data_IF_970176905644
#
_entry.id   IF_970176905644
#
_cell.length_a   1.000
_cell.length_b   1.000
_cell.length_c   1.000
_cell.angle_alpha   90.00
_cell.angle_beta   90.00
_cell.angle_gamma   90.00
#
_symmetry.space_group_name_H-M   'P 1'
#
loop_
_entity.id
_entity.type
_entity.pdbx_description
1 polymer ?
#
# COMPACT_ATOMS: atom_id res chain seq x y z
N UNK A 1 -15.48 10.87 11.42
CA UNK A 1 -14.53 10.54 12.87
C UNK A 1 -13.24 10.23 13.09
N UNK A 2 -12.29 10.53 12.79
CA UNK A 2 -11.35 10.58 14.06
C UNK A 2 -10.02 11.64 13.42
N UNK A 3 -10.00 13.24 13.56
CA UNK A 3 -9.70 13.81 13.05
C UNK A 3 -8.53 14.56 14.43
N UNK A 4 -7.59 13.80 14.51
CA UNK A 4 -6.32 13.99 15.92
C UNK A 4 -5.22 12.97 14.97
N UNK A 5 -4.52 13.16 14.35
CA UNK A 5 -2.65 12.39 14.66
C UNK A 5 -3.05 12.70 16.21
N UNK A 6 -3.44 12.21 16.90
CA UNK A 6 -2.63 12.17 18.23
C UNK A 6 -1.51 10.93 18.17
N UNK A 7 -1.10 11.51 17.93
CA UNK A 7 0.56 11.01 18.08
C UNK A 7 0.51 10.54 19.47
N UNK A 8 0.28 9.81 20.18
CA UNK A 8 0.24 8.67 21.42
C UNK A 8 1.73 8.60 21.33
N UNK A 9 2.99 9.87 22.22
CA UNK A 9 4.40 9.52 22.41
C UNK A 9 4.33 8.02 23.71
N UNK A 10 4.41 7.14 22.90
CA UNK A 10 4.85 5.68 23.63
C UNK A 10 5.84 5.80 22.74
N UNK A 11 7.02 6.23 24.01
CA UNK A 11 8.46 6.23 24.01
C UNK A 11 9.40 5.99 22.39
N UNK A 12 9.10 6.78 21.40
CA UNK A 12 9.99 6.05 20.56
C UNK A 12 11.40 5.71 20.81
N UNK A 13 11.71 4.57 20.74
CA UNK A 13 13.11 4.34 21.38
C UNK A 13 13.79 5.77 20.60
N UNK A 14 15.04 6.41 21.14
CA UNK A 14 16.24 7.48 20.66
C UNK A 14 16.64 6.66 19.41
N UNK A 15 16.33 6.47 18.58
CA UNK A 15 16.69 6.22 17.13
C UNK A 15 17.63 7.25 17.31
N UNK A 16 19.22 7.05 16.97
CA UNK A 16 20.31 7.45 16.76
C UNK A 16 19.86 8.70 15.59
N UNK A 17 20.44 10.13 15.68
CA UNK A 17 19.66 10.46 14.21
C UNK A 17 20.42 10.30 13.23
N UNK A 18 21.55 9.23 13.23
CA UNK A 18 22.50 8.66 11.69
C UNK A 18 21.87 7.93 11.57
N UNK A 19 21.15 7.22 12.19
CA UNK A 19 20.17 6.07 11.91
C UNK A 19 18.64 6.42 11.51
N UNK A 20 17.68 7.39 11.76
CA UNK A 20 17.12 7.66 11.02
C UNK A 20 17.21 8.36 10.02
N UNK A 21 18.09 9.43 9.73
CA UNK A 21 18.84 9.68 8.54
C UNK A 21 19.00 8.34 7.49
N UNK A 22 19.38 7.68 7.72
CA UNK A 22 20.11 6.34 6.99
C UNK A 22 18.60 6.03 6.79
N UNK A 23 17.68 5.47 7.20
CA UNK A 23 16.43 4.86 6.97
C UNK A 23 15.33 5.53 6.51
N UNK A 24 15.28 6.95 6.53
CA UNK A 24 15.19 7.74 5.60
C UNK A 24 15.29 8.12 4.10
N UNK A 25 16.41 8.12 3.67
CA UNK A 25 17.19 7.79 2.52
C UNK A 25 16.87 6.50 1.95
N UNK A 26 17.22 5.03 2.19
CA UNK A 26 17.02 3.83 2.13
C UNK A 26 15.33 4.21 1.78
N UNK A 27 14.53 4.18 2.20
CA UNK A 27 13.44 4.16 1.79
C UNK A 27 12.89 5.24 0.69
N UNK A 28 13.28 6.79 0.64
CA UNK A 28 13.25 7.09 -0.58
C UNK A 28 13.43 7.01 -1.59
N UNK A 29 14.60 6.18 -1.56
CA UNK A 29 15.21 5.94 -2.86
C UNK A 29 14.77 3.85 -2.80
N UNK A 30 14.35 3.69 -2.09
CA UNK A 30 13.12 2.34 -2.51
C UNK A 30 11.74 3.00 -3.38
N UNK A 31 11.39 4.04 -2.74
CA UNK A 31 9.72 4.53 -3.66
C UNK A 31 10.70 4.68 -4.85
N UNK A 32 11.72 5.69 -5.39
CA UNK A 32 12.08 5.59 -6.82
C UNK A 32 12.07 4.98 -7.44
N UNK A 33 12.74 4.03 -7.06
CA UNK A 33 12.95 2.41 -7.88
C UNK A 33 11.99 1.90 -7.95
N UNK A 34 10.67 1.83 -7.23
CA UNK A 34 9.44 1.51 -7.95
C UNK A 34 8.88 2.57 -9.25
N UNK A 35 9.04 3.42 -9.29
CA UNK A 35 8.36 4.64 -10.04
C UNK A 35 9.64 4.38 -11.49
N UNK A 36 11.10 3.89 -11.00
CA UNK A 36 11.91 4.33 -12.28
C UNK A 36 11.53 3.31 -13.38
N UNK A 37 10.87 2.28 -13.51
CA UNK A 37 10.67 1.71 -14.97
C UNK A 37 9.49 2.07 -15.58
N UNK A 38 8.73 3.22 -15.34
CA UNK A 38 7.24 3.91 -15.72
C UNK A 38 7.71 4.92 -16.70
N UNK A 39 6.76 4.88 -17.45
CA UNK A 39 7.09 6.19 -18.25
C UNK A 39 6.41 7.06 -17.59
N UNK A 40 6.58 8.36 -18.11
CA UNK A 40 6.00 9.59 -17.84
C UNK A 40 4.13 9.64 -17.60
N UNK A 41 3.43 9.16 -18.64
CA UNK A 41 2.30 8.38 -19.29
C UNK A 41 1.51 7.87 -18.27
N UNK A 42 2.23 6.21 -17.71
CA UNK A 42 2.13 5.63 -16.57
C UNK A 42 2.04 6.12 -15.26
N UNK A 43 2.71 6.85 -14.92
CA UNK A 43 2.87 7.52 -13.73
C UNK A 43 1.57 8.38 -13.84
N UNK A 44 0.91 8.93 -14.89
CA UNK A 44 0.13 9.89 -15.04
C UNK A 44 -1.64 9.57 -14.94
N UNK A 45 -1.36 8.19 -14.83
CA UNK A 45 -2.90 7.81 -15.53
C UNK A 45 -4.14 6.82 -13.74
N UNK A 46 -4.75 7.09 -13.76
CA UNK A 46 -5.84 6.62 -12.52
C UNK A 46 -6.18 5.70 -13.17
N UNK A 47 -6.83 4.59 -13.06
CA UNK A 47 -7.32 2.90 -13.58
C UNK A 47 -8.30 3.05 -12.89
N UNK A 48 -8.88 3.48 -11.24
CA UNK A 48 -10.61 3.32 -10.75
C UNK A 48 -10.03 4.14 -9.72
N UNK A 49 -11.16 4.73 -9.64
CA UNK A 49 -11.34 5.88 -8.09
C UNK A 49 -10.45 5.33 -6.89
N UNK A 50 -10.60 4.12 -6.60
CA UNK A 50 -9.58 3.78 -5.70
C UNK A 50 -7.96 3.28 -5.74
N UNK A 51 -7.61 4.07 -7.03
CA UNK A 51 -6.31 3.86 -7.37
C UNK A 51 -5.80 5.60 -7.65
N UNK A 52 -4.49 5.78 -7.00
CA UNK A 52 -3.75 7.00 -7.74
C UNK A 52 -2.79 7.36 -8.85
N UNK A 53 -2.54 8.06 -9.25
CA UNK A 53 -1.35 7.88 -10.08
C UNK A 53 0.43 8.00 -9.36
N UNK A 54 1.18 7.18 -10.06
CA UNK A 54 2.08 7.05 -9.32
C UNK A 54 3.11 8.37 -9.03
N UNK A 55 2.56 9.39 -9.99
CA UNK A 55 2.97 10.39 -9.71
C UNK A 55 2.32 11.19 -8.51
N UNK A 56 1.08 10.66 -7.99
CA UNK A 56 0.48 11.69 -6.86
C UNK A 56 0.72 10.96 -5.92
N UNK A 57 1.08 9.29 -5.40
CA UNK A 57 2.03 8.86 -4.60
C UNK A 57 2.86 9.36 -4.25
N UNK A 58 4.22 10.03 -5.49
CA UNK A 58 5.82 10.33 -5.40
C UNK A 58 5.40 11.73 -4.73
N UNK A 59 4.31 12.44 -5.16
CA UNK A 59 4.14 13.83 -4.65
C UNK A 59 3.80 13.41 -3.24
N UNK A 60 2.84 12.87 -3.11
CA UNK A 60 1.78 12.76 -1.77
C UNK A 60 2.68 12.24 -0.68
N UNK A 61 3.81 11.48 -0.61
CA UNK A 61 4.68 11.13 0.53
C UNK A 61 5.78 12.14 0.87
N UNK A 62 5.99 13.05 -0.30
CA UNK A 62 6.94 14.48 -0.15
C UNK A 62 6.12 15.07 0.54
N UNK A 63 4.87 15.72 0.36
CA UNK A 63 3.70 16.52 1.23
C UNK A 63 3.58 16.13 2.53
N UNK A 64 3.70 14.97 2.66
CA UNK A 64 4.00 14.41 4.75
C UNK A 64 4.93 15.54 5.08
N UNK A 65 6.56 15.02 4.58
CA UNK A 65 7.45 15.30 4.86
C UNK A 65 7.37 16.94 5.16
N UNK A 66 7.33 17.53 3.99
CA UNK A 66 7.43 18.78 3.82
C UNK A 66 5.97 19.56 4.85
N UNK A 67 4.78 19.32 4.93
CA UNK A 67 4.11 19.62 5.70
C UNK A 67 3.77 19.64 7.37
N UNK A 68 4.11 17.63 7.21
CA UNK A 68 4.15 17.98 8.91
C UNK A 68 5.63 17.89 9.46
N UNK A 69 6.62 17.45 8.85
CA UNK A 69 8.15 17.64 9.60
C UNK A 69 8.49 19.15 8.93
N UNK A 70 8.79 19.52 8.17
CA UNK A 70 9.47 20.61 7.37
C UNK A 70 9.18 22.19 7.83
N UNK A 71 8.05 22.08 8.07
CA UNK A 71 7.26 23.42 7.89
C UNK A 71 7.07 24.01 9.73
N UNK A 72 6.72 23.26 9.98
CA UNK A 72 7.13 22.78 11.78
C UNK A 72 8.55 22.84 12.32
N UNK A 73 9.31 22.31 11.64
CA UNK A 73 10.39 22.17 12.44
C UNK A 73 11.88 22.24 11.74
N UNK A 74 12.16 23.22 10.44
CA UNK A 74 12.93 23.60 9.41
C UNK A 74 12.88 25.15 9.81
N UNK A 75 13.79 26.15 10.42
CA UNK A 75 12.93 27.53 10.83
C UNK A 75 13.73 27.99 9.37
N UNK A 76 12.86 28.65 8.51
CA UNK A 76 13.43 29.12 7.23
C UNK A 76 12.67 28.34 6.50
N UNK A 77 12.20 27.72 6.74
CA UNK A 77 12.26 26.60 5.36
C UNK A 77 10.63 27.52 4.41
N UNK A 78 11.00 26.77 2.99
CA UNK A 78 9.69 27.50 1.83
C UNK A 78 9.53 26.33 1.16
N UNK A 79 8.64 26.31 1.15
CA UNK A 79 6.98 25.14 0.51
C UNK A 79 7.79 25.36 -0.96
N UNK A 80 8.04 24.78 -1.35
CA UNK A 80 8.49 23.78 -2.95
C UNK A 80 7.40 24.72 -3.88
N UNK A 81 5.84 24.60 -3.66
CA UNK A 81 5.12 25.71 -4.68
C UNK A 81 4.01 25.20 -3.65
N UNK A 82 3.22 26.81 -3.65
CA UNK A 82 2.16 26.40 -2.27
C UNK A 82 0.90 25.58 -2.66
N UNK A 83 0.70 25.68 -4.54
CA UNK A 83 -0.69 25.10 -4.80
C UNK A 83 -0.25 23.49 -4.47
N UNK A 84 1.02 22.73 -3.96
CA UNK A 84 0.92 21.47 -3.92
C UNK A 84 0.33 20.87 -2.42
N UNK A 85 0.22 22.02 -1.97
CA UNK A 85 -0.40 21.57 -0.31
C UNK A 85 -2.04 21.15 -0.36
N UNK A 86 -2.55 21.64 -1.36
CA UNK A 86 -3.93 21.26 -1.54
C UNK A 86 -4.32 20.01 -2.35
N UNK A 87 -3.10 20.25 -3.82
CA UNK A 87 -3.10 18.98 -4.74
C UNK A 87 -2.71 17.50 -4.16
N UNK A 88 -1.85 17.90 -3.23
CA UNK A 88 -1.38 16.45 -2.52
C UNK A 88 -1.79 16.14 -1.04
N UNK A 89 -2.43 16.67 -0.87
CA UNK A 89 -3.05 16.54 0.53
C UNK A 89 -4.17 15.21 0.46
N UNK A 90 -4.12 14.18 1.23
CA UNK A 90 -5.05 13.02 0.75
C UNK A 90 -6.25 13.41 1.36
N UNK A 91 -6.29 13.30 2.76
CA UNK A 91 -7.60 13.95 3.66
C UNK A 91 -7.49 14.49 4.98
N UNK A 92 -6.72 14.86 4.83
CA UNK A 92 -6.13 15.74 6.40
C UNK A 92 -7.16 16.99 6.17
N UNK A 93 -8.40 17.40 6.75
CA UNK A 93 -9.24 17.68 6.64
C UNK A 93 -8.87 19.53 7.72
N UNK A 94 -8.02 19.03 8.91
CA UNK A 94 -7.57 20.23 9.40
C UNK A 94 -6.22 20.45 8.98
N UNK A 95 -5.94 20.26 7.97
CA UNK A 95 -4.71 20.94 6.80
C UNK A 95 -5.37 21.69 6.12
N UNK A 96 -6.03 21.39 5.81
CA UNK A 96 -7.11 21.84 4.55
C UNK A 96 -7.26 21.47 3.29
N UNK A 97 -8.06 22.22 2.36
CA UNK A 97 -8.91 21.92 1.10
C UNK A 97 -7.89 20.84 0.62
N UNK A 98 -8.49 19.84 -0.31
CA UNK A 98 -7.34 18.92 -1.13
C UNK A 98 -8.17 18.69 -2.77
N UNK A 99 -7.52 17.87 -3.30
CA UNK A 99 -8.07 17.88 -5.15
C UNK A 99 -9.11 16.53 -4.64
N UNK A 100 -10.08 16.17 -5.38
CA UNK A 100 -11.17 15.05 -5.09
C UNK A 100 -10.34 13.49 -5.37
N UNK A 101 -10.81 13.06 -4.74
CA UNK A 101 -9.83 11.70 -4.85
C UNK A 101 -9.74 11.11 -6.33
N UNK A 102 -11.34 10.63 -6.67
CA UNK A 102 -11.51 10.21 -8.13
C UNK A 102 -11.01 10.91 -8.93
N UNK A 103 -10.60 12.28 -9.21
CA UNK A 103 -10.26 12.99 -10.18
C UNK A 103 -8.66 13.12 -10.17
N UNK A 104 -7.70 12.53 -9.26
CA UNK A 104 -6.06 12.74 -9.38
C UNK A 104 -5.61 12.53 -10.47
N UNK A 105 -6.35 11.56 -11.70
CA UNK A 105 -5.38 11.40 -12.79
C UNK A 105 -5.88 11.96 -14.06
N UNK A 106 -6.56 13.33 -13.76
CA UNK A 106 -6.91 14.42 -14.24
C UNK A 106 -5.96 15.43 -14.27
N UNK A 107 -5.02 15.60 -13.12
CA UNK A 107 -4.17 16.47 -12.68
C UNK A 107 -2.56 15.81 -14.00
N UNK A 108 -2.76 17.14 -15.40
CA UNK A 108 -1.78 17.16 -16.56
C UNK A 108 -0.52 17.06 -15.28
N UNK A 109 -0.73 18.42 -14.59
CA UNK A 109 -0.21 19.49 -14.28
C UNK A 109 0.29 19.10 -12.51
N UNK A 110 1.31 18.95 -11.91
CA UNK A 110 2.95 19.22 -12.55
C UNK A 110 3.15 17.99 -12.97
N UNK A 111 4.20 18.02 -13.65
CA UNK A 111 4.61 17.32 -14.33
C UNK A 111 5.23 16.02 -13.50
N UNK A 112 5.51 15.05 -14.04
CA UNK A 112 6.40 13.36 -13.31
C UNK A 112 8.17 14.54 -13.17
N UNK A 113 8.49 14.88 -13.74
CA UNK A 113 9.88 15.95 -13.49
C UNK A 113 9.88 16.76 -12.67
N UNK A 114 8.89 17.46 -12.71
CA UNK A 114 8.10 18.39 -11.44
C UNK A 114 8.18 18.35 -10.09
N UNK A 115 7.17 16.94 -10.05
CA UNK A 115 7.14 16.09 -8.83
C UNK A 115 8.78 15.35 -8.29
N UNK A 116 9.53 14.85 -9.32
CA UNK A 116 11.03 14.25 -8.90
C UNK A 116 11.47 15.70 -8.16
N UNK A 117 11.81 16.61 -9.11
CA UNK A 117 12.01 18.05 -8.62
C UNK A 117 12.04 18.81 -7.07
N UNK A 118 10.49 18.34 -6.95
CA UNK A 118 9.76 18.62 -5.64
C UNK A 118 10.47 17.39 -4.41
N UNK A 119 10.63 16.02 -4.44
CA UNK A 119 11.01 15.30 -4.09
C UNK A 119 12.44 15.78 -3.41
N UNK A 120 13.62 16.40 -4.97
CA UNK A 120 14.51 16.66 -4.46
C UNK A 120 14.72 17.46 -3.10
N UNK A 121 13.65 18.34 -3.38
CA UNK A 121 13.70 19.47 -2.97
C UNK A 121 13.33 19.14 -1.04
N UNK A 122 12.40 18.44 -1.00
CA UNK A 122 11.92 17.92 0.32
C UNK A 122 13.54 17.14 0.54
N UNK A 123 13.49 16.14 0.17
CA UNK A 123 14.90 15.66 0.65
C UNK A 123 15.90 16.14 0.96
N UNK A 124 16.49 17.30 0.30
CA UNK A 124 17.37 18.43 0.74
C UNK A 124 17.28 18.84 1.88
N UNK A 125 15.99 19.61 1.84
CA UNK A 125 15.56 20.16 3.13
C UNK A 125 15.72 18.84 4.26
N UNK A 126 15.15 17.66 4.01
CA UNK A 126 15.44 17.12 5.87
C UNK A 126 16.88 16.56 6.01
N UNK A 127 18.05 16.68 4.91
CA UNK A 127 18.90 16.57 4.76
C UNK A 127 19.80 17.55 5.70
N UNK A 128 19.21 18.93 5.52
CA UNK A 128 19.42 19.94 6.34
C UNK A 128 19.42 19.86 7.73
N UNK A 129 17.97 19.23 8.10
CA UNK A 129 16.87 19.08 9.08
C UNK A 129 17.97 18.26 10.16
N UNK A 130 18.41 16.89 9.32
CA UNK A 130 19.34 15.95 9.94
C UNK A 130 20.69 16.29 10.62
N UNK A 131 21.00 17.31 9.53
CA UNK A 131 22.27 17.58 9.72
C UNK A 131 22.77 18.81 10.78
N UNK A 132 21.75 19.20 11.47
CA UNK A 132 21.27 20.27 12.66
C UNK A 132 21.40 19.54 13.93
N UNK A 133 21.58 18.34 14.08
CA UNK A 133 21.72 17.55 15.34
C UNK A 133 20.84 16.67 15.64
N UNK A 134 20.46 16.28 16.74
CA UNK A 134 19.37 15.34 17.37
C UNK A 134 17.85 16.28 17.06
N UNK A 135 16.95 15.71 16.38
CA UNK A 135 15.70 16.10 16.69
C UNK A 135 15.35 16.30 18.11
N UNK A 136 14.24 16.71 18.32
CA UNK A 136 13.00 16.38 19.31
C UNK A 136 12.61 15.32 19.28
N UNK A 137 12.15 14.65 20.43
CA UNK A 137 11.33 14.01 20.66
C UNK A 137 9.98 13.40 19.34
N UNK A 138 9.06 14.85 19.37
CA UNK A 138 8.09 15.36 18.71
C UNK A 138 8.14 15.01 17.02
N UNK A 139 9.65 15.55 16.36
CA UNK A 139 9.93 15.76 15.28
C UNK A 139 10.28 14.38 15.01
N UNK A 140 11.19 13.37 15.74
CA UNK A 140 11.85 11.97 15.32
C UNK A 140 10.65 11.29 14.87
N UNK A 141 9.43 11.46 15.98
CA UNK A 141 8.12 10.54 15.95
C UNK A 141 7.52 10.53 14.44
N UNK A 142 7.53 12.21 14.56
CA UNK A 142 6.55 12.71 13.11
C UNK A 142 7.57 11.88 11.51
N UNK A 143 8.76 12.18 12.02
CA UNK A 143 9.89 11.23 10.88
C UNK A 143 9.31 9.88 10.41
N UNK A 144 9.36 9.24 11.93
CA UNK A 144 9.09 8.00 11.78
C UNK A 144 7.63 7.57 11.41
N UNK A 145 6.82 7.85 11.51
CA UNK A 145 5.63 8.43 10.73
C UNK A 145 5.30 8.30 9.37
N UNK A 146 6.13 9.04 8.86
CA UNK A 146 6.44 9.41 8.01
C UNK A 146 7.36 8.75 6.65
N UNK A 147 8.12 7.84 7.63
CA UNK A 147 8.98 6.77 7.14
C UNK A 147 7.48 5.35 6.51
N UNK A 148 6.78 5.02 7.67
CA UNK A 148 5.74 4.04 7.82
C UNK A 148 4.86 4.72 6.64
N UNK A 149 4.58 5.77 7.07
CA UNK A 149 3.56 6.48 5.60
C UNK A 149 3.77 6.11 4.49
N UNK A 150 5.15 6.36 4.10
CA UNK A 150 5.67 6.17 2.96
C UNK A 150 5.68 4.67 2.61
N UNK A 151 6.01 4.12 3.30
CA UNK A 151 6.21 2.08 3.02
C UNK A 151 4.41 1.79 2.54
N UNK A 152 3.40 2.12 3.67
CA UNK A 152 2.24 2.16 2.65
C UNK A 152 1.87 2.52 1.64
N UNK A 153 2.38 3.81 1.05
CA UNK A 153 2.46 4.13 -0.25
C UNK A 153 3.52 3.22 -1.30
N UNK A 154 4.51 2.53 -1.07
CA UNK A 154 5.26 2.03 -1.58
C UNK A 154 4.02 0.76 -1.75
N UNK A 155 3.63 0.25 -1.35
CA UNK A 155 2.83 -1.32 -1.63
C UNK A 155 1.32 -0.64 -2.28
N UNK A 156 0.94 0.68 -2.37
CA UNK A 156 -0.14 1.19 -2.77
C UNK A 156 0.79 1.87 -4.56
N UNK A 157 1.81 1.98 -4.40
CA UNK A 157 2.29 1.92 -5.84
C UNK A 157 2.46 1.01 -6.83
N UNK A 158 2.84 -0.40 -6.14
CA UNK A 158 2.13 -1.85 -6.59
C UNK A 158 1.11 -2.43 -7.25
N UNK A 159 0.03 -2.19 -6.40
CA UNK A 159 -1.14 -2.51 -6.23
C UNK A 159 -1.59 -1.38 -7.57
N UNK A 160 -1.57 -0.41 -7.51
CA UNK A 160 -1.97 0.71 -8.57
C UNK A 160 -1.67 0.71 -9.65
N UNK A 161 -0.39 0.16 -9.71
CA UNK A 161 0.28 0.32 -11.11
C UNK A 161 0.37 -1.06 -12.27
N UNK A 162 -0.31 -2.80 -10.60
CA UNK A 162 -0.25 -3.61 -11.40
C UNK A 162 -1.80 -3.42 -12.58
N UNK A 163 -3.18 -2.63 -11.40
CA UNK A 163 -4.38 -2.38 -11.86
C UNK A 163 -3.92 -1.53 -13.19
N UNK A 164 -3.41 -0.81 -13.45
CA UNK A 164 -3.80 0.46 -14.52
C UNK A 164 -2.60 -1.09 -15.46
N UNK A 165 -2.01 -1.68 -15.53
CA UNK A 165 -1.06 -2.61 -16.47
C UNK A 165 -2.02 -3.65 -17.31
N UNK A 166 -3.08 -4.01 -16.13
CA UNK A 166 -3.70 -4.94 -16.15
C UNK A 166 -4.94 -4.26 -17.38
N UNK A 167 -5.46 -2.98 -17.32
CA UNK A 167 -6.09 -2.92 -17.95
C UNK A 167 -5.74 -2.07 -19.34
N UNK A 168 -4.41 -2.30 -19.52
CA UNK A 168 -4.15 -1.83 -20.89
C UNK A 168 -4.42 -3.40 -21.78
N UNK A 169 -4.68 -3.53 -22.81
CA UNK A 169 -5.24 -4.44 -23.98
C UNK A 169 -3.47 -4.67 -24.30
N UNK A 170 -2.57 -5.07 -24.35
CA UNK A 170 -1.20 -5.59 -24.57
C UNK A 170 -0.83 -6.19 -23.19
N UNK A 171 -1.55 -6.15 -22.03
CA UNK A 171 -0.74 -6.30 -20.74
C UNK A 171 0.46 -6.22 -20.87
N UNK A 172 1.08 -5.05 -20.65
CA UNK A 172 2.66 -5.03 -20.53
C UNK A 172 2.87 -5.18 -19.35
N UNK A 173 3.99 -6.31 -19.18
CA UNK A 173 5.04 -6.24 -17.49
C UNK A 173 5.43 -5.18 -17.10
N UNK A 174 5.63 -4.95 -15.71
CA UNK A 174 6.66 -4.31 -15.19
C UNK A 174 7.71 -4.42 -15.48
N UNK A 175 8.40 -3.72 -16.51
CA UNK A 175 9.82 -3.83 -16.72
C UNK A 175 10.72 -4.61 -16.02
N UNK A 176 11.04 -4.10 -15.00
CA UNK A 176 12.06 -4.62 -13.61
C UNK A 176 12.06 -6.05 -13.33
N UNK A 177 10.45 -6.49 -13.76
CA UNK A 177 10.23 -8.22 -13.25
C UNK A 177 10.01 -9.18 -14.18
N UNK A 178 9.68 -8.77 -15.66
CA UNK A 178 9.42 -9.97 -16.27
C UNK A 178 10.39 -11.06 -16.67
N UNK A 179 11.41 -10.42 -16.83
CA UNK A 179 12.31 -11.45 -16.53
C UNK A 179 12.92 -12.37 -15.14
N UNK A 180 12.44 -12.45 -14.21
CA UNK A 180 12.18 -12.51 -12.61
C UNK A 180 11.28 -14.20 -12.73
N UNK A 181 12.20 -15.27 -13.03
CA UNK A 181 11.18 -16.68 -12.80
C UNK A 181 11.49 -16.65 -11.37
N UNK A 182 10.07 -17.34 -10.73
CA UNK A 182 9.61 -17.78 -9.41
C UNK A 182 9.79 -19.17 -9.97
N UNK A 183 10.62 -19.90 -9.00
CA UNK A 183 10.50 -21.54 -8.46
C UNK A 183 9.16 -22.14 -8.03
N UNK A 184 8.70 -22.61 -8.77
CA UNK A 184 7.47 -23.62 -7.66
C UNK A 184 8.00 -23.47 -6.87
N UNK A 185 7.67 -23.47 -5.66
CA UNK A 185 7.43 -23.98 -3.90
C UNK A 185 6.16 -24.93 -4.28
N UNK A 186 6.65 -26.12 -3.18
CA UNK A 186 5.47 -26.84 -2.77
C UNK A 186 4.89 -26.36 -2.17
N UNK A 187 3.40 -26.24 -2.27
CA UNK A 187 2.35 -25.97 -1.12
C UNK A 187 2.68 -27.15 -0.09
N UNK A 188 2.57 -26.73 1.03
CA UNK A 188 2.55 -27.48 2.20
C UNK A 188 1.50 -28.30 2.49
N UNK A 189 1.02 -29.37 2.78
CA UNK A 189 -0.02 -30.35 3.16
C UNK A 189 -0.88 -29.52 4.16
N UNK A 190 -2.23 -29.56 3.82
CA UNK A 190 -3.12 -28.77 4.47
C UNK A 190 -2.88 -29.27 6.24
N UNK A 191 -2.77 -28.51 7.13
CA UNK A 191 -2.74 -28.67 8.91
C UNK A 191 -3.92 -28.22 9.23
N UNK A 192 -4.66 -28.18 10.26
CA UNK A 192 -5.42 -27.64 10.90
C UNK A 192 -3.98 -27.24 12.36
N UNK A 193 -3.87 -25.85 12.87
CA UNK A 193 -3.28 -25.62 13.78
C UNK A 193 -4.67 -25.10 14.81
N UNK A 194 -4.74 -26.09 16.15
CA UNK A 194 -5.66 -25.70 16.87
C UNK A 194 -4.98 -24.74 18.02
N UNK A 195 -6.15 -23.82 18.57
CA UNK A 195 -6.08 -23.07 19.56
C UNK A 195 -7.28 -23.37 20.52
N UNK A 196 -6.90 -23.23 21.82
CA UNK A 196 -7.54 -23.49 22.88
C UNK A 196 -8.29 -22.72 23.39
N UNK A 197 -9.81 -22.68 24.03
CA UNK A 197 -10.46 -21.33 24.35
C UNK A 197 -10.00 -21.09 26.13
N UNK A 198 -10.02 -19.51 25.86
CA UNK A 198 -9.04 -18.28 26.87
C UNK A 198 -9.20 -17.09 26.50
N UNK A 199 -9.27 -16.11 27.52
CA UNK A 199 -8.89 -15.25 27.78
C UNK A 199 -7.36 -14.43 27.03
N UNK A 200 -7.12 -14.06 25.93
CA UNK A 200 -5.52 -13.71 25.48
C UNK A 200 -5.65 -12.15 25.14
N UNK A 201 -4.42 -11.57 25.35
CA UNK A 201 -4.27 -10.41 25.23
C UNK A 201 -3.84 -10.06 23.27
N UNK A 202 -4.46 -9.31 23.07
CA UNK A 202 -3.90 -8.47 21.79
C UNK A 202 -3.52 -6.87 21.70
N UNK A 203 -2.33 -6.65 20.62
CA UNK A 203 -2.28 -5.32 20.25
C UNK A 203 -0.69 -5.08 20.87
N UNK A 204 -0.43 -3.77 20.60
CA UNK A 204 0.79 -3.39 20.46
C UNK A 204 1.32 -3.44 21.90
N UNK A 205 2.42 -3.98 22.81
CA UNK A 205 2.89 -3.70 24.14
C UNK A 205 4.05 -2.82 24.40
N UNK A 206 5.01 -3.04 22.67
CA UNK A 206 6.70 -3.10 22.86
C UNK A 206 6.94 -1.61 22.42
N UNK A 207 8.54 -1.50 22.27
CA UNK A 207 8.81 0.13 22.33
C UNK A 207 9.34 0.69 21.35
N UNK A 208 8.95 -0.52 20.17
CA UNK A 208 9.36 -0.53 18.74
C UNK A 208 7.51 0.92 18.30
N UNK A 209 8.03 1.08 16.86
CA UNK A 209 6.53 1.40 16.33
C UNK A 209 5.43 0.96 16.36
N UNK A 210 3.83 1.52 16.24
CA UNK A 210 3.19 0.86 16.25
C UNK A 210 1.97 1.90 15.49
N UNK A 211 0.92 1.67 14.77
CA UNK A 211 0.10 2.80 14.02
C UNK A 211 -0.76 2.60 15.40
N UNK A 212 -1.43 3.86 15.53
CA UNK A 212 -2.27 4.27 16.58
C UNK A 212 -3.42 3.25 16.85
N UNK A 213 -4.19 2.66 15.84
CA UNK A 213 -5.01 1.59 15.89
C UNK A 213 -4.39 0.29 16.07
N UNK A 214 -3.15 -0.20 16.49
CA UNK A 214 -2.65 -1.25 16.92
C UNK A 214 -2.43 -0.93 18.51
N UNK A 215 -3.50 0.01 18.99
CA UNK A 215 -2.73 0.49 20.83
C UNK A 215 -4.01 0.36 21.14
N UNK A 216 -4.31 0.39 22.13
CA UNK A 216 -3.83 -0.21 23.49
C UNK A 216 -3.92 -1.42 23.24
N UNK A 217 -3.19 -2.36 23.98
CA UNK A 217 -3.17 -3.91 24.26
C UNK A 217 -4.33 -3.90 25.26
N UNK A 218 -5.14 -4.95 25.12
CA UNK A 218 -6.45 -5.10 25.59
C UNK A 218 -6.91 -6.64 25.78
N UNK A 219 -7.62 -7.08 25.95
CA UNK A 219 -7.95 -8.72 26.72
C UNK A 219 -9.27 -8.85 25.96
N UNK A 220 -9.27 -10.30 25.18
CA UNK A 220 -10.08 -10.66 24.54
C UNK A 220 -10.48 -12.15 24.85
N UNK A 221 -11.94 -12.45 24.72
CA UNK A 221 -12.09 -14.04 24.87
C UNK A 221 -12.04 -14.85 24.16
N UNK A 222 -11.27 -15.88 23.40
CA UNK A 222 -11.75 -16.47 22.04
C UNK A 222 -12.36 -18.24 22.87
N UNK A 223 -13.67 -18.20 22.03
CA UNK A 223 -13.95 -19.80 22.37
C UNK A 223 -12.48 -20.91 21.74
N UNK A 224 -12.53 -22.15 21.46
CA UNK A 224 -11.39 -22.94 20.75
C UNK A 224 -11.72 -22.54 19.02
N UNK A 225 -10.81 -22.86 18.64
CA UNK A 225 -10.68 -22.92 17.22
C UNK A 225 -9.74 -23.05 16.16
N UNK A 226 -9.52 -23.21 15.27
CA UNK A 226 -8.30 -23.55 14.44
C UNK A 226 -8.22 -22.81 12.95
N UNK A 227 -6.92 -22.66 13.15
CA UNK A 227 -6.21 -21.90 11.88
C UNK A 227 -5.39 -23.32 11.06
N UNK A 228 -5.61 -23.11 9.49
CA UNK A 228 -4.64 -23.64 8.14
C UNK A 228 -3.23 -23.04 8.80
N UNK A 229 -2.58 -24.34 8.32
CA UNK A 229 -0.85 -23.17 8.51
C UNK A 229 -0.39 -23.10 6.80
N UNK A 230 -1.43 -22.80 6.26
CA UNK A 230 -0.90 -21.96 4.57
C UNK A 230 -2.84 -21.40 4.29
N UNK A 231 -2.37 -20.45 3.27
CA UNK A 231 -3.24 -19.93 2.46
C UNK A 231 -4.07 -20.92 1.78
N UNK A 232 -5.11 -20.76 1.28
CA UNK A 232 -6.18 -21.23 0.13
C UNK A 232 -4.95 -21.14 -1.02
N UNK A 233 -4.96 -21.84 -1.97
CA UNK A 233 -3.54 -22.11 -3.10
C UNK A 233 -4.85 -21.52 -4.40
N UNK A 234 -4.89 -21.53 -5.64
CA UNK A 234 -4.95 -21.35 -6.64
C UNK A 234 -6.04 -22.32 -7.36
N UNK A 235 -5.37 -23.75 -6.84
CA UNK A 235 -5.87 -24.86 -7.36
C UNK A 235 -6.97 -25.10 -6.70
N UNK A 236 -7.14 -24.89 -5.47
CA UNK A 236 -8.61 -25.46 -4.27
C UNK A 236 -9.10 -24.17 -4.30
N UNK A 237 -8.84 -22.97 -5.10
CA UNK A 237 -9.99 -22.01 -5.10
C UNK A 237 -10.92 -22.13 -6.46
N UNK A 238 -9.83 -22.68 -7.79
CA UNK A 238 -9.74 -23.22 -8.86
C UNK A 238 -11.10 -24.75 -8.89
N UNK A 239 -10.91 -25.23 -7.64
CA UNK A 239 -11.91 -26.44 -7.45
C UNK A 239 -13.31 -26.14 -7.11
N UNK A 240 -13.36 -25.12 -6.60
CA UNK A 240 -14.39 -24.03 -6.11
C UNK A 240 -15.49 -23.22 -7.17
N UNK A 241 -14.53 -23.03 -8.10
CA UNK A 241 -15.04 -22.32 -9.08
C UNK A 241 -15.81 -23.04 -10.28
N UNK A 242 -15.23 -24.50 -9.98
CA UNK A 242 -16.11 -25.46 -10.85
C UNK A 242 -16.60 -26.06 -10.07
N UNK A 243 -16.90 -26.40 -9.24
CA UNK A 243 -18.01 -26.67 -8.26
C UNK A 243 -19.17 -25.58 -8.59
N UNK A 244 -19.34 -24.35 -9.12
CA UNK A 244 -20.26 -23.63 -9.59
C UNK A 244 -20.13 -22.72 -8.15
N UNK A 245 -18.93 -22.35 -7.08
CA UNK A 245 -19.20 -21.51 -6.40
C UNK A 245 -19.32 -19.95 -6.32
N UNK A 246 -19.42 -19.48 -7.49
CA UNK A 246 -19.77 -18.09 -8.08
C UNK A 246 -21.54 -18.53 -8.87
N UNK A 247 -21.73 -19.43 -8.93
CA UNK A 247 -22.91 -19.85 -9.31
C UNK A 247 -24.35 -20.32 -7.99
N UNK A 248 -23.69 -20.16 -6.68
CA UNK A 248 -24.66 -20.84 -5.79
C UNK A 248 -25.00 -19.81 -4.93
N UNK A 249 -26.03 -19.01 -5.02
CA UNK A 249 -25.98 -18.22 -4.10
C UNK A 249 -26.24 -18.39 -2.55
N UNK A 250 -26.62 -19.15 -2.02
CA UNK A 250 -26.19 -20.38 -0.79
C UNK A 250 -25.16 -20.45 0.05
N UNK A 251 -24.07 -19.92 -0.82
CA UNK A 251 -22.50 -19.98 -0.38
C UNK A 251 -22.35 -18.72 -0.13
N UNK A 252 -23.03 -17.68 -0.20
CA UNK A 252 -22.89 -15.81 -0.17
C UNK A 252 -23.68 -15.40 1.02
N UNK A 253 -23.17 -14.47 1.58
CA UNK A 253 -23.77 -13.12 2.00
C UNK A 253 -24.45 -12.68 0.79
N UNK A 254 -25.64 -11.90 1.25
CA UNK A 254 -26.30 -11.61 0.61
C UNK A 254 -25.98 -10.47 -0.13
N UNK A 255 -24.95 -9.42 0.15
CA UNK A 255 -24.60 -7.95 -0.35
C UNK A 255 -23.67 -8.69 -1.38
N UNK A 256 -23.12 -9.93 -0.86
CA UNK A 256 -21.94 -10.47 -1.37
C UNK A 256 -22.58 -11.16 -2.64
N UNK A 257 -23.55 -11.33 -2.69
CA UNK A 257 -24.17 -12.50 -3.71
C UNK A 257 -24.96 -11.21 -4.62
N UNK A 258 -25.37 -10.11 -4.27
CA UNK A 258 -26.20 -9.01 -5.05
C UNK A 258 -24.69 -8.18 -6.16
N UNK A 259 -23.52 -8.32 -5.70
CA UNK A 259 -22.66 -7.89 -6.15
C UNK A 259 -21.74 -8.81 -6.98
N UNK A 260 -21.28 -10.11 -6.52
CA UNK A 260 -21.14 -11.21 -7.68
C UNK A 260 -22.50 -10.94 -9.04
N UNK A 261 -23.59 -10.72 -8.56
CA UNK A 261 -24.83 -10.66 -9.87
C UNK A 261 -24.47 -9.35 -11.06
N UNK A 262 -24.43 -8.56 -9.64
CA UNK A 262 -24.44 -6.83 -10.54
C UNK A 262 -23.26 -6.73 -11.39
N UNK A 263 -22.00 -7.19 -10.86
CA UNK A 263 -20.54 -7.39 -11.84
C UNK A 263 -19.89 -8.58 -12.52
N UNK A 264 -20.93 -9.83 -12.58
CA UNK A 264 -20.92 -10.63 -13.07
C UNK A 264 -19.47 -11.31 -12.78
N UNK A 265 -19.45 -11.69 -11.52
CA UNK A 265 -17.90 -11.99 -11.22
C UNK A 265 -18.05 -13.46 -11.40
N UNK A 266 -16.49 -14.38 -11.64
CA UNK A 266 -16.92 -15.57 -12.30
C UNK A 266 -15.51 -15.93 -11.82
N UNK A 267 -14.15 -14.86 -11.38
CA UNK A 267 -13.13 -15.52 -11.06
C UNK A 267 -12.65 -14.12 -10.15
N UNK A 268 -11.50 -14.47 -9.29
CA UNK A 268 -10.96 -13.48 -8.76
C UNK A 268 -10.19 -12.54 -10.14
N UNK A 269 -9.95 -11.37 -9.40
CA UNK A 269 -9.37 -10.29 -10.34
C UNK A 269 -7.63 -10.69 -11.16
N UNK A 270 -8.07 -10.35 -12.44
CA UNK A 270 -6.70 -10.22 -13.09
C UNK A 270 -6.86 -11.81 -13.43
N UNK A 271 -8.08 -12.93 -13.32
CA UNK A 271 -7.34 -14.07 -14.08
C UNK A 271 -8.61 -13.91 -15.56
N UNK A 272 -7.55 -14.79 -16.46
CA UNK A 272 -8.31 -15.01 -17.61
C UNK A 272 -8.32 -16.13 -18.08
N UNK A 273 -9.63 -16.71 -18.62
CA UNK A 273 -9.89 -17.57 -19.42
C UNK A 273 -9.39 -17.57 -20.86
N UNK A 274 -8.14 -18.65 -21.01
CA UNK A 274 -7.67 -18.51 -22.64
C UNK A 274 -8.04 -20.20 -23.18
N UNK A 275 -9.14 -20.17 -24.02
CA UNK A 275 -9.27 -21.26 -24.56
C UNK A 275 -9.45 -22.38 -23.85
N UNK A 276 -8.78 -23.25 -22.99
CA UNK A 276 -9.06 -23.85 -22.08
C UNK A 276 -8.58 -24.20 -20.70
N UNK A 277 -7.52 -22.57 -20.40
CA UNK A 277 -6.76 -22.72 -19.16
C UNK A 277 -7.05 -21.49 -18.87
N UNK A 278 -7.02 -21.25 -17.30
CA UNK A 278 -6.81 -20.16 -16.55
C UNK A 278 -5.56 -19.16 -16.58
N UNK A 279 -4.93 -17.77 -16.84
CA UNK A 279 -4.25 -17.65 -16.85
C UNK A 279 -4.38 -15.91 -15.98
N UNK A 280 -3.08 -15.94 -15.11
CA UNK A 280 -3.44 -14.48 -14.36
C UNK A 280 -2.37 -13.22 -14.86
N UNK A 281 -2.65 -12.23 -14.84
CA UNK A 281 -2.06 -11.03 -14.71
C UNK A 281 -1.15 -10.73 -13.58
N UNK A 282 0.02 -10.87 -13.60
CA UNK A 282 1.21 -10.47 -12.60
C UNK A 282 1.68 -9.49 -13.59
N UNK A 283 2.53 -8.60 -11.96
CA UNK A 283 3.47 -7.67 -12.20
C UNK A 283 4.47 -7.62 -13.33
N UNK A 284 5.01 -9.22 -13.64
CA UNK A 284 5.21 -10.26 -14.49
C UNK A 284 5.12 -10.01 -16.10
N UNK A 285 3.62 -9.85 -16.32
CA UNK A 285 2.73 -9.67 -17.51
C UNK A 285 2.28 -11.03 -16.90
N UNK A 286 1.31 -11.58 -17.98
CA UNK A 286 0.52 -12.93 -18.00
C UNK A 286 1.32 -13.88 -18.21
N UNK A 287 1.20 -14.98 -17.26
CA UNK A 287 1.29 -16.19 -16.81
C UNK A 287 0.18 -17.17 -16.91
N UNK A 288 0.72 -18.57 -16.77
CA UNK A 288 -0.15 -19.43 -16.54
C UNK A 288 -0.85 -19.33 -15.03
N UNK A 289 -1.68 -19.96 -14.71
CA UNK A 289 -2.18 -19.89 -13.36
C UNK A 289 -1.42 -21.15 -12.39
N UNK A 290 -0.60 -20.65 -11.41
CA UNK A 290 -0.08 -21.44 -10.81
C UNK A 290 -0.36 -22.16 -9.61
N UNK A 291 -1.16 -23.42 -9.51
CA UNK A 291 -1.66 -24.25 -8.77
C UNK A 291 -1.92 -24.23 -7.39
N UNK A 292 -0.38 -24.40 -7.11
CA UNK A 292 0.18 -24.19 -5.76
C UNK A 292 0.28 -22.73 -5.05
N UNK A 293 0.11 -21.69 -5.80
CA UNK A 293 0.25 -20.30 -5.58
C UNK A 293 -1.23 -20.09 -4.34
N UNK A 294 -0.93 -19.21 -3.36
CA UNK A 294 -1.73 -18.42 -2.78
C UNK A 294 -3.03 -18.10 -3.86
N UNK A 295 -4.12 -18.26 -3.60
CA UNK A 295 -5.22 -17.28 -4.18
C UNK A 295 -5.37 -15.53 -3.88
N UNK A 296 -5.05 -14.72 -4.76
CA UNK A 296 -4.87 -13.42 -4.23
C UNK A 296 -5.97 -12.63 -5.19
N UNK A 297 -6.14 -11.42 -4.75
CA UNK A 297 -7.11 -10.13 -5.60
C UNK A 297 -8.62 -10.98 -5.61
N UNK A 298 -8.95 -11.60 -4.07
CA UNK A 298 -10.21 -11.88 -3.92
C UNK A 298 -11.05 -10.77 -2.66
N UNK A 299 -12.33 -10.28 -2.82
CA UNK A 299 -13.17 -9.50 -2.15
C UNK A 299 -13.24 -10.40 -0.75
N UNK A 300 -13.42 -9.71 0.17
CA UNK A 300 -14.27 -10.16 1.44
C UNK A 300 -15.56 -10.89 1.27
#
# INVERSE_FOLDING_TARGET
MNDRLSVQTHSAARAAPLLLASRYRSLRAATESLAAPLSAEDCAIQSMPDASPVKWHLAHTSWFFETFVLDAHLRGYRPFDPSFRVLFNSYYNSVGDKHPRPERGLLSRPSLDRVVAYRKHVDAAMGELFSRGALSPPAAALVELGIQHEQQHQELVLTDVKHLLACHPLKPAYSLLEKIREAARPTAPLAWIEFGEGVVEIGHDGSGFAFDNETPPHREYLHGFALANRLVTNGEYLDFIDDGGYRRPELWLSEGWDWIAAQRISAPQYWERAASAWRLFTLRGIRDLEPASPVSHISL
#
